data_IF_381967252746
#
_entry.id   IF_381967252746
#
_cell.length_a   1.000
_cell.length_b   1.000
_cell.length_c   1.000
_cell.angle_alpha   90.00
_cell.angle_beta   90.00
_cell.angle_gamma   90.00
#
_symmetry.space_group_name_H-M   'P 1'
#
loop_
_entity.id
_entity.type
_entity.pdbx_description
1 polymer ?
#
# COMPACT_ATOMS: atom_id res chain seq x y z
N UNK A 1 76.40 14.69 -1.36
CA UNK A 1 75.55 14.21 -2.14
C UNK A 1 74.72 15.08 -1.74
N UNK A 2 73.86 15.93 -2.59
CA UNK A 2 72.95 16.50 -2.31
C UNK A 2 71.50 15.63 -2.37
N UNK A 3 70.56 15.03 -1.55
CA UNK A 3 69.95 13.71 -1.78
C UNK A 3 68.58 15.18 -2.57
N UNK A 4 67.93 15.11 -3.25
CA UNK A 4 67.06 15.89 -3.68
C UNK A 4 65.76 15.41 -3.25
N UNK A 5 64.83 15.72 -2.66
CA UNK A 5 63.59 15.35 -2.47
C UNK A 5 62.29 16.03 -3.35
N UNK A 6 61.47 15.51 -4.17
CA UNK A 6 60.74 15.90 -5.41
C UNK A 6 59.74 15.87 -4.17
N UNK A 7 59.42 17.36 -3.70
CA UNK A 7 57.88 18.18 -2.91
C UNK A 7 57.40 18.17 -4.57
N UNK A 8 56.24 18.23 -4.26
CA UNK A 8 54.98 18.04 -5.05
C UNK A 8 54.42 17.03 -5.57
N UNK A 9 52.77 16.12 -4.97
CA UNK A 9 52.48 15.46 -5.79
C UNK A 9 51.23 16.25 -4.75
N UNK A 10 51.09 17.20 -5.48
CA UNK A 10 49.57 18.41 -5.82
C UNK A 10 49.31 17.99 -7.16
N UNK A 11 48.08 16.86 -7.22
CA UNK A 11 47.28 16.42 -8.18
C UNK A 11 46.20 17.52 -8.11
N UNK A 12 46.40 18.48 -9.03
CA UNK A 12 45.28 19.46 -9.28
C UNK A 12 43.99 18.48 -9.30
N UNK A 13 43.02 17.96 -8.87
CA UNK A 13 41.90 16.94 -9.41
C UNK A 13 41.14 18.35 -10.30
N UNK A 14 40.60 17.36 -11.58
CA UNK A 14 40.08 18.17 -12.56
C UNK A 14 38.75 18.32 -11.98
N UNK A 15 37.90 19.60 -12.30
CA UNK A 15 36.70 20.02 -12.12
C UNK A 15 35.64 18.55 -11.90
N UNK A 16 35.85 18.46 -13.37
CA UNK A 16 34.82 16.87 -13.27
C UNK A 16 34.91 15.90 -12.55
N UNK A 17 35.69 15.30 -11.67
CA UNK A 17 36.20 14.64 -10.93
C UNK A 17 35.65 14.87 -9.55
N UNK A 18 35.86 16.20 -9.09
CA UNK A 18 35.14 16.56 -7.87
C UNK A 18 33.64 16.77 -7.93
N UNK A 19 33.25 16.77 -9.28
CA UNK A 19 31.73 17.12 -9.15
C UNK A 19 31.01 15.64 -8.97
N UNK A 20 31.61 14.53 -10.13
CA UNK A 20 32.18 13.30 -9.84
C UNK A 20 31.66 12.55 -8.76
N UNK A 21 32.32 13.00 -7.78
CA UNK A 21 32.98 12.53 -6.22
C UNK A 21 31.37 13.14 -5.38
N UNK A 22 31.47 14.46 -5.58
CA UNK A 22 30.10 14.96 -4.98
C UNK A 22 28.90 14.63 -5.44
N UNK A 23 28.05 14.16 -6.48
CA UNK A 23 27.26 13.90 -7.06
C UNK A 23 27.33 11.57 -6.79
N UNK A 24 28.23 11.16 -6.58
CA UNK A 24 28.49 9.86 -6.08
C UNK A 24 27.89 9.09 -4.82
N UNK A 25 27.60 7.53 -4.51
CA UNK A 25 27.86 7.41 -3.33
C UNK A 25 29.07 6.73 -2.59
N UNK A 26 29.79 8.06 -2.87
CA UNK A 26 31.39 7.94 -2.48
C UNK A 26 31.10 8.33 -0.58
N UNK A 27 31.68 7.08 0.49
CA UNK A 27 31.80 7.12 1.84
C UNK A 27 32.48 8.53 1.92
N UNK A 28 31.68 9.00 2.98
CA UNK A 28 32.67 10.48 3.91
C UNK A 28 33.43 10.88 4.15
N UNK A 29 34.49 9.72 4.35
CA UNK A 29 35.89 9.39 4.23
C UNK A 29 36.44 9.77 2.87
N UNK A 30 36.02 9.32 1.63
CA UNK A 30 36.48 9.52 0.38
C UNK A 30 36.15 11.27 -0.16
N UNK A 31 35.40 11.71 0.56
CA UNK A 31 35.10 13.42 0.23
C UNK A 31 36.16 14.09 1.33
N UNK A 32 36.60 13.37 2.30
CA UNK A 32 37.42 14.08 3.21
C UNK A 32 38.69 14.40 2.42
N UNK A 33 39.44 15.83 2.66
CA UNK A 33 40.43 15.95 2.08
C UNK A 33 40.53 16.58 0.24
N UNK A 34 39.80 16.10 -0.20
CA UNK A 34 38.86 16.74 -1.46
C UNK A 34 37.80 18.24 -1.61
N UNK A 35 37.14 17.98 -0.55
CA UNK A 35 35.91 18.70 -0.31
C UNK A 35 36.33 19.61 0.74
N UNK A 36 35.47 20.72 0.64
CA UNK A 36 35.78 21.62 2.17
C UNK A 36 34.69 21.04 2.99
N UNK A 37 35.10 20.51 4.56
CA UNK A 37 34.56 20.09 5.54
C UNK A 37 33.18 20.39 5.68
N UNK A 38 32.71 21.24 5.70
CA UNK A 38 31.52 21.92 5.36
C UNK A 38 30.27 21.18 4.05
N UNK A 39 31.23 21.16 2.85
CA UNK A 39 30.37 20.69 1.90
C UNK A 39 30.27 19.33 2.32
N UNK A 40 31.07 18.31 2.60
CA UNK A 40 30.89 17.37 3.30
C UNK A 40 29.78 16.64 4.18
N UNK A 41 29.97 17.78 5.34
CA UNK A 41 28.51 17.92 6.06
C UNK A 41 27.31 18.04 5.48
N UNK A 42 27.09 19.21 4.67
CA UNK A 42 26.06 18.77 3.85
C UNK A 42 25.46 17.99 2.82
N UNK A 43 26.61 16.88 2.73
CA UNK A 43 26.39 15.63 1.79
C UNK A 43 26.19 14.90 2.43
N UNK A 44 26.46 14.80 3.55
CA UNK A 44 26.36 13.97 4.94
C UNK A 44 24.79 13.48 4.89
N UNK A 45 24.04 14.94 5.46
CA UNK A 45 22.72 15.16 6.41
C UNK A 45 22.09 15.33 4.75
N UNK A 46 22.41 15.33 3.68
CA UNK A 46 21.50 14.60 2.15
C UNK A 46 21.13 14.01 2.49
N UNK A 47 21.97 12.72 2.80
CA UNK A 47 22.13 11.20 2.10
C UNK A 47 21.12 10.90 3.09
N UNK A 48 21.47 11.53 4.43
CA UNK A 48 20.94 10.90 5.82
C UNK A 48 18.90 11.65 5.64
N UNK A 49 18.69 12.32 5.41
CA UNK A 49 17.74 12.90 5.16
C UNK A 49 17.06 12.48 4.30
N UNK A 50 17.32 11.62 2.91
CA UNK A 50 17.40 10.92 2.03
C UNK A 50 16.83 9.07 2.56
N UNK A 51 17.89 8.78 2.92
CA UNK A 51 17.54 7.24 3.59
C UNK A 51 16.34 7.00 4.47
N UNK A 52 16.19 8.79 5.89
CA UNK A 52 14.99 8.89 6.62
C UNK A 52 13.45 8.67 6.44
N UNK A 53 13.78 9.77 4.84
CA UNK A 53 12.83 10.17 4.42
C UNK A 53 11.80 8.92 3.48
N UNK A 54 12.62 7.86 3.44
CA UNK A 54 12.55 6.42 2.88
C UNK A 54 12.16 5.51 3.64
N UNK A 55 12.45 5.51 4.52
CA UNK A 55 12.15 4.90 5.94
C UNK A 55 10.87 4.97 6.32
N UNK A 56 10.77 6.50 6.73
CA UNK A 56 9.82 6.78 7.52
C UNK A 56 8.22 6.82 6.67
N UNK A 57 8.71 7.01 5.13
CA UNK A 57 7.78 6.68 3.97
C UNK A 57 7.43 5.16 3.70
N UNK A 58 8.43 4.21 3.71
CA UNK A 58 8.05 2.84 3.46
C UNK A 58 7.29 2.22 4.88
N UNK A 59 7.42 2.62 5.61
CA UNK A 59 6.37 2.01 6.94
C UNK A 59 5.43 2.94 6.77
N UNK A 60 4.97 4.09 6.83
CA UNK A 60 3.81 4.86 6.39
C UNK A 60 3.50 4.27 5.41
N UNK A 61 3.78 3.72 4.27
CA UNK A 61 2.84 3.05 3.08
C UNK A 61 2.40 1.54 3.41
N UNK A 62 3.40 0.78 4.13
CA UNK A 62 3.42 -0.74 4.45
C UNK A 62 2.16 -0.15 5.36
N UNK A 63 2.09 0.70 6.59
CA UNK A 63 0.78 0.70 7.51
C UNK A 63 -0.47 1.55 6.93
N UNK A 64 -0.33 1.94 5.67
CA UNK A 64 -1.65 2.32 5.03
C UNK A 64 -2.11 0.82 4.05
N UNK A 65 -1.47 0.13 3.48
CA UNK A 65 -1.62 -1.00 2.99
C UNK A 65 -1.86 -2.15 3.94
N UNK A 66 -1.72 -2.53 5.06
CA UNK A 66 -2.32 -3.15 6.25
C UNK A 66 -3.62 -2.56 6.62
N UNK A 67 -3.83 -1.38 6.54
CA UNK A 67 -5.29 -0.83 7.46
C UNK A 67 -6.10 -0.77 5.75
N UNK A 68 -6.18 -0.70 4.93
CA UNK A 68 -6.47 -0.77 3.39
C UNK A 68 -6.95 -1.85 3.42
N UNK A 69 -6.13 -3.19 3.61
CA UNK A 69 -6.39 -4.87 3.49
C UNK A 69 -7.36 -4.95 4.71
N UNK A 70 -7.17 -4.40 5.87
CA UNK A 70 -7.92 -4.98 6.89
C UNK A 70 -9.51 -3.97 6.70
N UNK A 71 -9.36 -3.21 6.01
CA UNK A 71 -10.93 -2.36 5.72
C UNK A 71 -11.53 -3.24 4.27
N UNK A 72 -10.99 -3.73 4.04
CA UNK A 72 -11.54 -4.62 2.54
C UNK A 72 -12.05 -5.85 2.87
N UNK A 73 -11.40 -6.02 4.17
CA UNK A 73 -11.79 -7.20 4.71
C UNK A 73 -13.05 -7.15 5.97
N UNK A 74 -13.16 -5.80 6.06
CA UNK A 74 -14.67 -5.24 7.03
C UNK A 74 -15.47 -5.22 5.97
N UNK A 75 -15.29 -4.77 4.80
CA UNK A 75 -15.98 -4.59 3.69
C UNK A 75 -17.01 -5.70 3.37
N UNK A 76 -16.47 -6.74 3.95
CA UNK A 76 -17.32 -7.70 3.47
C UNK A 76 -18.61 -7.58 3.60
N UNK A 77 -18.86 -7.14 4.53
CA UNK A 77 -20.54 -6.71 5.39
C UNK A 77 -21.68 -5.84 4.52
N UNK A 78 -20.93 -5.49 3.37
CA UNK A 78 -21.86 -5.09 2.40
C UNK A 78 -22.45 -5.51 1.75
N UNK A 79 -21.32 -6.27 1.26
CA UNK A 79 -21.88 -7.88 0.21
C UNK A 79 -22.98 -8.90 0.94
N UNK A 80 -22.63 -8.94 1.94
CA UNK A 80 -23.68 -9.77 2.87
C UNK A 80 -24.82 -8.81 3.28
N UNK A 81 -25.00 -8.03 3.64
CA UNK A 81 -26.53 -6.86 3.94
C UNK A 81 -26.96 -6.89 2.14
N UNK A 82 -26.11 -6.67 1.13
CA UNK A 82 -26.97 -6.56 -0.42
C UNK A 82 -27.46 -7.79 -0.36
N UNK A 83 -26.63 -8.95 0.18
CA UNK A 83 -27.20 -9.85 -0.46
C UNK A 83 -28.61 -10.58 0.42
N UNK A 84 -28.67 -10.10 1.90
CA UNK A 84 -29.99 -10.26 2.55
C UNK A 84 -30.91 -8.97 1.88
N UNK A 85 -30.62 -7.74 1.46
CA UNK A 85 -32.10 -7.50 0.73
C UNK A 85 -32.24 -7.68 -0.27
N UNK A 86 -31.62 -8.52 -1.17
CA UNK A 86 -31.94 -9.27 -2.57
C UNK A 86 -32.95 -10.50 -2.42
N UNK A 87 -32.55 -11.06 -0.84
CA UNK A 87 -33.47 -11.96 -1.02
C UNK A 87 -34.72 -12.24 -0.34
N UNK A 88 -34.68 -10.89 0.91
CA UNK A 88 -35.62 -10.22 1.14
C UNK A 88 -36.78 -9.65 0.52
N UNK A 89 -36.50 -9.30 -1.09
CA UNK A 89 -37.18 -8.55 -1.99
C UNK A 89 -37.65 -9.40 -2.79
N UNK A 90 -37.05 -10.66 -3.16
CA UNK A 90 -37.20 -11.81 -3.90
C UNK A 90 -38.09 -12.39 -3.36
N UNK A 91 -38.12 -12.91 -1.80
CA UNK A 91 -39.48 -13.15 -0.81
C UNK A 91 -40.31 -12.85 -1.18
N UNK A 92 -40.54 -11.40 -0.62
CA UNK A 92 -41.86 -10.23 -0.85
C UNK A 92 -42.41 -10.39 -2.21
N UNK A 93 -41.51 -10.08 -3.51
CA UNK A 93 -42.23 -10.62 -4.60
C UNK A 93 -42.71 -11.97 -5.01
N UNK A 94 -42.16 -12.65 -4.45
CA UNK A 94 -43.21 -14.19 -4.38
C UNK A 94 -44.43 -14.16 -3.80
N UNK A 95 -43.98 -13.70 -2.85
CA UNK A 95 -45.32 -13.54 -1.89
C UNK A 95 -46.88 -12.87 -2.67
N UNK A 96 -46.02 -11.73 -3.28
CA UNK A 96 -47.10 -10.98 -3.87
C UNK A 96 -47.55 -11.69 -5.13
N UNK A 97 -47.12 -12.29 -5.58
CA UNK A 97 -46.76 -13.18 -6.77
C UNK A 97 -48.34 -14.54 -6.58
N UNK A 98 -47.60 -15.11 -5.16
CA UNK A 98 -48.13 -16.39 -4.75
C UNK A 98 -49.75 -15.59 -4.43
N UNK A 99 -50.41 -14.59 -4.41
CA UNK A 99 -51.69 -13.67 -3.91
C UNK A 99 -52.55 -13.51 -4.93
N UNK A 100 -51.87 -13.81 -6.21
CA UNK A 100 -52.57 -13.36 -7.47
C UNK A 100 -52.96 -14.93 -8.23
N UNK A 101 -52.44 -16.08 -7.67
CA UNK A 101 -52.79 -17.33 -8.07
C UNK A 101 -53.15 -18.02 -7.77
N UNK A 102 -53.83 -19.29 -8.10
CA UNK A 102 -54.57 -20.37 -7.70
C UNK A 102 -53.73 -20.93 -6.88
N UNK A 103 -54.39 -21.47 -5.48
CA UNK A 103 -53.57 -21.84 -4.58
C UNK A 103 -52.56 -23.24 -4.76
N UNK A 104 -53.10 -23.93 -5.50
CA UNK A 104 -52.49 -25.25 -6.26
C UNK A 104 -50.82 -24.87 -7.17
N UNK A 105 -50.70 -23.69 -7.53
CA UNK A 105 -49.65 -23.13 -7.65
C UNK A 105 -48.98 -21.90 -7.11
N UNK A 106 -49.75 -21.67 -5.67
CA UNK A 106 -49.21 -20.21 -5.09
C UNK A 106 -48.37 -21.97 -4.20
N UNK A 107 -48.48 -22.41 -3.18
CA UNK A 107 -47.39 -23.52 -2.51
C UNK A 107 -45.83 -23.93 -3.44
N UNK A 108 -45.92 -24.10 -4.52
CA UNK A 108 -44.94 -24.53 -5.17
C UNK A 108 -44.07 -23.56 -5.62
N UNK A 109 -44.14 -21.81 -5.93
CA UNK A 109 -44.05 -20.98 -6.18
C UNK A 109 -43.48 -20.53 -4.97
N UNK A 110 -44.13 -20.07 -3.79
CA UNK A 110 -43.66 -20.15 -2.25
C UNK A 110 -42.42 -20.72 -1.62
N UNK A 111 -42.49 -22.24 -1.75
CA UNK A 111 -41.54 -23.03 -1.65
C UNK A 111 -39.94 -22.92 -2.60
N UNK A 112 -40.27 -22.41 -4.05
CA UNK A 112 -39.18 -22.11 -4.31
C UNK A 112 -37.76 -21.04 -4.10
N UNK A 113 -39.26 -19.89 -3.88
CA UNK A 113 -38.85 -18.91 -3.40
C UNK A 113 -37.79 -18.76 -2.01
N UNK A 114 -38.05 -19.93 -1.37
CA UNK A 114 -37.56 -20.25 -0.11
C UNK A 114 -36.19 -21.36 0.02
N UNK A 115 -36.27 -21.97 -1.04
CA UNK A 115 -34.92 -22.36 -1.87
C UNK A 115 -34.06 -21.51 -2.19
N UNK A 116 -34.54 -20.51 -3.09
CA UNK A 116 -33.82 -19.75 -4.08
C UNK A 116 -33.83 -18.31 -2.58
N UNK A 117 -34.10 -18.09 -1.93
CA UNK A 117 -34.17 -16.61 -1.03
C UNK A 117 -33.84 -16.84 0.68
N UNK A 118 -34.06 -18.34 0.88
CA UNK A 118 -34.63 -18.29 2.47
C UNK A 118 -33.16 -18.52 3.13
N UNK A 119 -32.47 -18.81 2.58
CA UNK A 119 -31.18 -19.45 3.02
C UNK A 119 -30.33 -18.66 4.27
N UNK A 120 -30.38 -19.33 5.79
CA UNK A 120 -30.32 -18.75 7.11
C UNK A 120 -31.71 -18.54 7.58
N UNK A 121 -33.15 -18.78 7.00
CA UNK A 121 -34.40 -18.42 7.59
C UNK A 121 -34.31 -20.17 8.63
N UNK A 122 -33.80 -20.36 9.75
CA UNK A 122 -33.99 -21.45 10.18
C UNK A 122 -36.16 -21.37 10.53
N UNK A 123 -36.07 -22.54 10.65
CA UNK A 123 -37.90 -22.78 10.52
C UNK A 123 -38.13 -22.76 11.73
N UNK A 124 -38.88 -21.51 12.06
CA UNK A 124 -39.54 -21.17 13.93
C UNK A 124 -40.21 -22.69 14.00
N UNK A 125 -39.75 -23.26 15.25
CA UNK A 125 -39.87 -24.68 16.26
C UNK A 125 -41.58 -24.46 15.92
#
# INVERSE_FOLDING_TARGET
MKFIIPTAINQEMSMSQELALKFSNAGPEQLLGILPTEEVVEIIKFHLQEEVEAEVRGEFTARIDYLENEVDELSGWEDTANGWECDAIGLYRAIEHALTVPWSQAIPLLQKAIEEHGGDIEPIP
#
